data_IF_402066550060
#
_entry.id   IF_402066550060
#
_cell.length_a   1.000
_cell.length_b   1.000
_cell.length_c   1.000
_cell.angle_alpha   90.00
_cell.angle_beta   90.00
_cell.angle_gamma   90.00
#
_symmetry.space_group_name_H-M   'P 1'
#
loop_
_entity.id
_entity.type
_entity.pdbx_description
1 polymer ?
#
# COMPACT_ATOMS: atom_id res chain seq x y z
N UNK A 1 56.62 -43.22 -38.01
CA UNK A 1 56.72 -41.80 -39.45
C UNK A 1 56.62 -40.75 -39.31
N UNK A 2 57.76 -39.88 -38.77
CA UNK A 2 57.68 -38.28 -38.63
C UNK A 2 57.30 -37.61 -39.50
N UNK A 3 56.84 -36.42 -39.52
CA UNK A 3 56.53 -35.28 -38.47
C UNK A 3 55.31 -34.29 -39.37
N UNK A 4 55.62 -33.00 -39.16
CA UNK A 4 55.06 -32.17 -38.16
C UNK A 4 54.32 -30.74 -38.36
N UNK A 5 54.36 -29.81 -37.30
CA UNK A 5 53.66 -28.66 -37.14
C UNK A 5 52.74 -27.87 -37.31
N UNK A 6 52.26 -27.45 -36.38
CA UNK A 6 52.04 -25.73 -36.06
C UNK A 6 52.06 -24.64 -37.31
N UNK A 7 50.90 -23.68 -37.73
CA UNK A 7 50.92 -22.43 -37.15
C UNK A 7 50.03 -21.62 -37.36
N UNK A 8 49.33 -21.13 -36.56
CA UNK A 8 48.58 -19.51 -37.21
C UNK A 8 47.12 -19.63 -37.19
N UNK A 9 46.20 -18.92 -37.09
CA UNK A 9 46.13 -17.55 -36.59
C UNK A 9 44.78 -17.08 -35.43
N UNK A 10 44.87 -16.49 -34.28
CA UNK A 10 43.79 -16.33 -33.17
C UNK A 10 42.57 -15.58 -34.14
N UNK A 11 41.98 -16.26 -33.44
CA UNK A 11 40.31 -15.90 -33.87
C UNK A 11 40.03 -15.27 -32.42
N UNK A 12 40.32 -14.02 -31.78
CA UNK A 12 39.38 -12.95 -31.21
C UNK A 12 37.90 -13.42 -31.08
N UNK A 13 37.50 -13.62 -30.21
CA UNK A 13 35.97 -13.48 -30.01
C UNK A 13 35.53 -11.81 -29.93
N UNK A 14 35.13 -11.36 -31.07
CA UNK A 14 34.35 -10.35 -31.25
C UNK A 14 32.80 -10.49 -31.60
N UNK A 15 32.26 -10.28 -30.15
CA UNK A 15 30.71 -9.75 -29.82
C UNK A 15 30.96 -8.77 -30.22
N UNK A 16 30.83 -7.72 -31.85
CA UNK A 16 30.40 -6.73 -31.54
C UNK A 16 29.21 -6.48 -31.62
N UNK A 17 28.53 -5.46 -30.93
CA UNK A 17 27.28 -5.26 -30.76
C UNK A 17 26.06 -4.88 -32.19
N UNK A 18 25.33 -5.89 -32.39
CA UNK A 18 24.19 -5.71 -33.07
C UNK A 18 23.25 -5.07 -32.13
N UNK A 19 22.76 -4.09 -32.40
CA UNK A 19 21.60 -3.33 -32.77
C UNK A 19 21.42 -1.67 -32.25
N UNK A 20 21.80 -1.05 -32.90
CA UNK A 20 21.39 0.71 -33.35
C UNK A 20 21.13 0.90 -34.48
N UNK A 21 19.54 1.03 -34.76
CA UNK A 21 19.00 2.23 -36.05
C UNK A 21 17.96 1.83 -36.45
N UNK A 22 16.65 2.45 -35.52
CA UNK A 22 15.00 2.19 -35.27
C UNK A 22 14.63 2.78 -34.26
N UNK A 23 15.26 3.08 -33.03
CA UNK A 23 14.38 3.53 -31.84
C UNK A 23 15.26 4.69 -31.36
N UNK A 24 14.98 5.72 -31.50
CA UNK A 24 14.92 7.10 -31.52
C UNK A 24 13.73 8.09 -30.79
N UNK A 25 14.03 8.34 -29.29
CA UNK A 25 13.33 8.41 -28.28
C UNK A 25 12.50 7.52 -27.71
N UNK A 26 12.23 6.57 -28.11
CA UNK A 26 10.77 5.58 -27.63
C UNK A 26 12.14 4.36 -26.43
N UNK A 27 13.14 4.19 -26.59
CA UNK A 27 14.00 3.46 -25.73
C UNK A 27 14.60 3.91 -24.22
N UNK A 28 14.59 5.21 -24.38
CA UNK A 28 15.67 6.23 -23.76
C UNK A 28 14.37 7.08 -22.92
N UNK A 29 13.17 7.15 -23.13
CA UNK A 29 11.89 7.65 -22.46
C UNK A 29 11.75 6.39 -21.58
N UNK A 30 11.81 5.32 -22.17
CA UNK A 30 11.45 3.82 -21.62
C UNK A 30 12.01 3.67 -19.95
N UNK A 31 13.40 3.67 -20.66
CA UNK A 31 14.85 3.25 -19.46
C UNK A 31 14.43 4.56 -18.62
N UNK A 32 14.39 5.89 -18.44
CA UNK A 32 14.00 7.06 -18.01
C UNK A 32 13.56 6.56 -16.84
N UNK A 33 11.77 6.79 -17.43
CA UNK A 33 10.86 6.11 -16.67
C UNK A 33 10.84 5.12 -15.68
N UNK A 34 11.60 4.16 -16.35
CA UNK A 34 11.72 2.74 -15.23
C UNK A 34 12.61 2.78 -13.97
N UNK A 35 13.58 3.76 -14.24
CA UNK A 35 14.55 4.31 -13.26
C UNK A 35 13.79 5.36 -12.24
N UNK A 36 12.55 6.54 -12.57
CA UNK A 36 12.26 7.28 -11.69
C UNK A 36 11.08 6.50 -10.79
N UNK A 37 10.55 5.78 -11.78
CA UNK A 37 9.28 4.74 -11.56
C UNK A 37 9.92 4.05 -10.10
N UNK A 38 11.04 3.22 -10.35
CA UNK A 38 12.00 2.54 -9.26
C UNK A 38 12.41 3.35 -8.03
N UNK A 39 13.09 4.77 -8.21
CA UNK A 39 13.43 5.61 -6.96
C UNK A 39 12.01 6.09 -6.31
N UNK A 40 10.78 6.68 -6.86
CA UNK A 40 9.78 6.82 -6.51
C UNK A 40 9.41 5.74 -5.56
N UNK A 41 8.83 4.18 -5.94
CA UNK A 41 8.75 3.43 -5.28
C UNK A 41 9.60 2.97 -3.91
N UNK A 42 11.40 3.29 -4.41
CA UNK A 42 11.75 3.17 -2.89
C UNK A 42 11.72 4.56 -2.02
N UNK A 43 11.43 5.45 -2.29
CA UNK A 43 11.48 6.55 -1.40
C UNK A 43 10.09 6.51 -0.69
N UNK A 44 8.92 5.56 -1.87
CA UNK A 44 7.68 5.52 -0.95
C UNK A 44 8.09 4.46 0.25
N UNK A 45 8.73 2.70 -0.24
CA UNK A 45 8.66 2.04 0.35
C UNK A 45 9.66 2.29 1.74
N UNK A 46 10.68 3.13 1.72
CA UNK A 46 11.66 3.74 3.19
C UNK A 46 10.44 4.34 3.52
N UNK A 47 9.55 5.47 3.48
CA UNK A 47 9.06 6.16 4.26
C UNK A 47 7.58 5.10 5.06
N UNK A 48 7.12 4.51 3.99
CA UNK A 48 6.21 3.39 4.85
C UNK A 48 6.89 2.73 5.89
N UNK A 49 8.36 1.89 5.47
CA UNK A 49 9.05 1.10 6.55
C UNK A 49 9.28 1.63 7.90
N UNK A 50 9.52 3.41 7.63
CA UNK A 50 9.63 4.43 8.67
C UNK A 50 8.35 4.22 9.88
N UNK A 51 7.09 4.61 9.08
CA UNK A 51 5.50 4.60 9.46
C UNK A 51 5.77 3.43 10.65
N UNK A 52 5.69 2.19 10.10
CA UNK A 52 5.89 1.08 11.41
C UNK A 52 6.39 1.46 12.78
N UNK A 53 7.43 1.98 12.76
CA UNK A 53 8.42 2.64 13.91
C UNK A 53 7.73 4.32 14.60
N UNK A 54 6.69 4.40 13.96
CA UNK A 54 5.78 5.75 14.76
C UNK A 54 5.12 5.57 15.62
N UNK A 55 4.92 6.67 16.49
CA UNK A 55 3.43 6.94 17.12
C UNK A 55 2.86 7.50 16.55
N UNK A 56 1.40 7.51 16.16
CA UNK A 56 0.79 8.53 15.78
C UNK A 56 -0.50 7.74 15.45
N UNK A 57 -1.29 8.87 16.03
CA UNK A 57 -2.86 8.58 15.19
C UNK A 57 -3.23 9.64 14.12
N UNK A 58 -4.34 8.94 13.27
CA UNK A 58 -4.57 8.91 12.10
C UNK A 58 -5.77 9.27 11.86
N UNK A 59 -6.52 9.91 11.23
CA UNK A 59 -7.53 9.54 11.16
C UNK A 59 -7.86 9.83 9.20
N UNK A 60 -8.91 8.85 9.12
CA UNK A 60 -9.41 8.45 7.55
C UNK A 60 -10.44 8.50 7.34
N UNK A 61 -10.90 9.02 6.04
CA UNK A 61 -12.76 9.46 5.50
C UNK A 61 -12.43 8.49 4.36
N UNK A 62 -13.08 7.42 4.27
CA UNK A 62 -13.30 6.67 3.15
C UNK A 62 -14.66 7.20 2.07
N UNK A 63 -14.19 7.12 1.10
CA UNK A 63 -15.19 7.47 -0.10
C UNK A 63 -15.55 6.36 -0.82
N UNK A 64 -16.44 6.30 -1.19
CA UNK A 64 -17.04 5.09 -1.74
C UNK A 64 -18.08 5.07 -2.77
N UNK A 65 -18.39 4.67 -3.65
CA UNK A 65 -19.62 4.82 -4.20
C UNK A 65 -20.14 3.30 -4.82
N UNK A 66 -20.49 3.11 -3.62
CA UNK A 66 -21.16 1.20 -3.55
C UNK A 66 -22.95 2.19 -3.53
N UNK A 67 -23.43 1.80 -4.92
CA UNK A 67 -24.74 1.56 -5.23
C UNK A 67 -25.61 3.09 -4.97
N UNK A 68 -24.53 4.35 -5.32
CA UNK A 68 -25.16 5.87 -5.81
C UNK A 68 -25.69 6.01 -4.56
N UNK A 69 -24.78 5.86 -3.72
CA UNK A 69 -24.80 6.78 -2.23
C UNK A 69 -23.34 7.00 -1.71
N UNK A 70 -22.98 8.23 -1.72
CA UNK A 70 -21.59 8.48 -0.79
C UNK A 70 -21.36 8.42 0.32
N UNK A 71 -21.57 7.14 1.14
CA UNK A 71 -21.47 6.83 2.07
C UNK A 71 -19.89 7.36 2.48
N UNK A 72 -19.63 8.23 3.88
CA UNK A 72 -18.35 8.81 4.24
C UNK A 72 -18.28 8.39 5.34
N UNK A 73 -17.32 7.04 5.40
CA UNK A 73 -17.04 6.17 7.18
C UNK A 73 -15.43 7.29 7.19
N UNK A 74 -15.20 6.81 8.22
CA UNK A 74 -14.35 7.30 9.21
C UNK A 74 -13.39 6.31 10.08
N UNK A 75 -12.08 6.41 9.43
CA UNK A 75 -11.35 5.28 10.40
C UNK A 75 -10.30 5.81 10.83
N UNK A 76 -9.64 5.59 11.98
CA UNK A 76 -9.01 5.39 12.92
C UNK A 76 -7.87 4.64 13.05
N UNK A 77 -7.04 4.47 13.12
CA UNK A 77 -5.81 4.41 12.92
C UNK A 77 -4.68 5.09 14.20
N UNK A 78 -4.19 4.03 15.00
CA UNK A 78 -3.52 4.37 16.22
C UNK A 78 -2.53 3.54 16.04
N UNK A 79 -1.21 3.85 16.51
CA UNK A 79 0.06 3.40 15.86
C UNK A 79 0.69 3.70 17.38
N UNK A 80 1.01 2.96 18.17
CA UNK A 80 1.96 2.83 19.07
C UNK A 80 3.03 1.52 19.57
N UNK A 81 4.30 1.37 18.41
CA UNK A 81 4.95 0.20 18.46
C UNK A 81 5.06 -0.06 20.08
N UNK A 82 4.96 -1.82 19.94
CA UNK A 82 4.38 -2.71 19.05
C UNK A 82 2.65 -2.73 19.41
N UNK A 83 2.39 -1.96 19.49
CA UNK A 83 0.41 -1.90 19.27
C UNK A 83 0.26 -1.35 18.33
N UNK A 84 -1.02 -1.58 17.58
CA UNK A 84 -2.01 -1.05 16.69
C UNK A 84 -3.29 -1.01 16.50
N UNK A 85 -4.13 -0.52 16.61
CA UNK A 85 -5.64 -0.23 16.75
C UNK A 85 -6.10 0.70 15.48
N UNK A 86 -7.23 -0.15 14.79
CA UNK A 86 -8.37 0.53 13.89
C UNK A 86 -9.08 0.65 14.60
N UNK A 87 -9.82 1.59 14.29
CA UNK A 87 -11.19 2.10 14.83
C UNK A 87 -12.36 2.84 13.87
N UNK A 88 -13.57 1.81 13.80
CA UNK A 88 -14.19 2.92 12.93
C UNK A 88 -15.88 3.02 14.21
N UNK A 89 -16.85 3.92 13.02
CA UNK A 89 -17.95 3.53 14.71
C UNK A 89 -18.19 2.36 14.69
N UNK A 90 -18.46 1.47 13.96
CA UNK A 90 -19.42 0.19 13.86
C UNK A 90 -17.99 -1.09 14.44
N UNK A 91 -16.90 -0.73 14.41
CA UNK A 91 -16.18 -1.61 14.69
C UNK A 91 -14.46 -1.44 15.27
N UNK A 92 -13.75 -2.58 16.19
CA UNK A 92 -12.90 -2.25 16.47
C UNK A 92 -11.70 -3.53 16.17
N UNK A 93 -10.40 -2.90 15.26
CA UNK A 93 -9.61 -3.69 15.64
C UNK A 93 -8.49 -3.40 16.65
N UNK A 94 -8.05 -4.20 17.27
CA UNK A 94 -6.81 -3.78 18.11
C UNK A 94 -5.72 -5.69 18.01
N UNK A 95 -4.36 -4.83 18.16
CA UNK A 95 -2.86 -5.82 17.90
C UNK A 95 -1.89 -5.01 18.66
N UNK A 96 -2.29 -6.26 19.77
CA UNK A 96 -0.93 -6.15 20.71
C UNK A 96 0.39 -7.22 20.62
N UNK A 97 1.33 -7.07 21.12
CA UNK A 97 2.30 -8.67 21.21
C UNK A 97 1.49 -9.61 21.76
N UNK A 98 0.59 -9.43 22.87
CA UNK A 98 -0.11 -10.71 23.47
C UNK A 98 -1.12 -11.23 22.82
N UNK A 99 -2.32 -9.67 22.66
CA UNK A 99 -3.37 -10.49 21.85
C UNK A 99 -3.95 -9.53 20.64
N UNK A 100 -4.76 -10.14 20.47
CA UNK A 100 -5.82 -9.69 19.29
C UNK A 100 -7.03 -9.36 19.54
N UNK A 101 -7.80 -8.28 19.45
CA UNK A 101 -9.16 -8.11 19.93
C UNK A 101 -9.95 -7.83 18.71
N UNK A 102 -11.32 -7.99 18.39
CA UNK A 102 -11.92 -7.76 17.09
C UNK A 102 -13.31 -7.11 17.80
N UNK A 103 -14.03 -6.57 17.25
CA UNK A 103 -15.03 -5.75 17.97
C UNK A 103 -15.86 -5.60 16.61
N UNK A 104 -17.09 -5.82 16.84
CA UNK A 104 -18.12 -5.32 15.59
C UNK A 104 -19.26 -4.91 17.20
N UNK A 105 -20.15 -4.13 16.89
CA UNK A 105 -21.53 -3.92 17.12
C UNK A 105 -21.12 -3.87 19.11
N UNK A 106 -20.66 -4.03 19.28
CA UNK A 106 -20.52 -3.43 20.85
C UNK A 106 -20.36 -5.42 21.27
N UNK A 107 -19.95 -6.27 20.52
CA UNK A 107 -19.41 -7.71 20.67
C UNK A 107 -17.87 -7.67 20.39
N UNK A 108 -17.11 -8.53 21.34
CA UNK A 108 -15.76 -8.17 21.26
C UNK A 108 -15.21 -9.50 21.43
N UNK A 109 -14.06 -10.55 20.50
CA UNK A 109 -13.15 -11.40 20.77
C UNK A 109 -12.11 -11.61 20.77
N UNK A 110 -11.43 -11.52 21.93
CA UNK A 110 -10.32 -11.38 22.23
C UNK A 110 -9.69 -13.29 21.53
N UNK A 111 -8.36 -13.28 21.30
CA UNK A 111 -7.70 -14.31 21.22
C UNK A 111 -6.21 -13.64 21.22
N UNK A 112 -5.32 -14.97 21.65
CA UNK A 112 -3.68 -14.78 21.61
C UNK A 112 -3.00 -14.09 20.07
N UNK A 113 -2.31 -13.26 20.97
CA UNK A 113 -1.65 -13.12 19.23
C UNK A 113 -0.37 -13.87 18.54
N UNK A 114 -0.77 -15.09 18.03
CA UNK A 114 0.18 -16.19 17.36
C UNK A 114 0.83 -15.75 16.19
N UNK A 115 0.78 -14.50 15.62
CA UNK A 115 1.19 -13.89 14.79
C UNK A 115 2.98 -13.88 14.97
N UNK A 116 3.88 -14.30 13.83
CA UNK A 116 5.12 -13.20 13.94
C UNK A 116 5.41 -12.47 13.41
N UNK A 117 4.14 -11.59 13.43
CA UNK A 117 4.48 -9.74 12.58
C UNK A 117 3.40 -9.15 13.56
N UNK A 118 4.23 -8.08 13.27
CA UNK A 118 3.62 -6.83 14.07
C UNK A 118 2.55 -6.03 13.29
N UNK A 119 1.57 -6.60 12.09
CA UNK A 119 0.65 -6.51 11.81
C UNK A 119 -0.25 -6.79 11.26
N UNK A 120 -1.78 -6.62 11.61
CA UNK A 120 -2.68 -7.23 11.27
C UNK A 120 -2.99 -7.69 9.99
N UNK A 121 -3.53 -8.77 9.98
CA UNK A 121 -3.61 -9.65 7.97
C UNK A 121 -4.77 -8.71 7.25
N UNK A 122 -4.73 -8.51 6.54
CA UNK A 122 -5.36 -7.91 5.17
C UNK A 122 -6.88 -7.71 5.88
N UNK A 123 -7.04 -9.44 5.72
CA UNK A 123 -8.96 -9.87 5.20
C UNK A 123 -9.83 -9.28 7.31
N UNK A 124 -8.34 -9.15 8.11
CA UNK A 124 -9.32 -8.49 9.28
C UNK A 124 -8.73 -7.49 9.38
N UNK A 125 -8.57 -6.31 8.78
CA UNK A 125 -8.20 -4.91 8.20
C UNK A 125 -9.76 -4.54 7.98
N UNK A 126 -9.81 -5.57 6.40
CA UNK A 126 -11.42 -5.48 5.76
C UNK A 126 -12.65 -5.81 6.88
N UNK A 127 -12.41 -6.62 7.43
CA UNK A 127 -13.85 -7.33 8.13
C UNK A 127 -13.57 -6.11 9.11
N UNK A 128 -13.11 -5.20 9.52
CA UNK A 128 -13.60 -3.90 10.36
C UNK A 128 -13.42 -2.63 10.12
N UNK A 129 -12.65 -2.27 8.76
CA UNK A 129 -12.46 -1.01 8.36
C UNK A 129 -13.42 -1.26 7.08
N UNK A 130 -13.62 -2.01 6.35
CA UNK A 130 -14.53 -2.04 5.02
C UNK A 130 -13.77 -2.61 4.18
N UNK A 131 -14.33 -3.17 2.57
CA UNK A 131 -13.44 -3.12 1.64
C UNK A 131 -12.95 -1.96 1.12
N UNK A 132 -13.24 -0.85 1.08
CA UNK A 132 -12.56 0.56 0.91
C UNK A 132 -11.20 0.67 1.66
N UNK A 133 -11.08 0.76 2.72
CA UNK A 133 -10.21 1.03 3.48
C UNK A 133 -9.01 0.03 2.42
N UNK A 134 -7.77 1.18 2.31
CA UNK A 134 -6.56 0.21 2.01
C UNK A 134 -5.32 0.68 2.95
N UNK A 135 -4.57 -0.46 3.38
CA UNK A 135 -3.79 -0.23 3.83
C UNK A 135 -2.10 0.88 3.68
N UNK A 136 -1.85 1.26 4.26
CA UNK A 136 -0.14 2.32 3.74
C UNK A 136 0.90 1.03 3.12
N UNK A 137 0.75 -0.63 3.44
CA UNK A 137 1.14 -1.74 2.33
C UNK A 137 0.96 -1.45 1.70
N UNK A 138 -0.33 -2.35 1.62
CA UNK A 138 -1.19 -2.14 0.35
C UNK A 138 -1.33 -1.06 -0.75
N UNK A 139 -1.53 0.00 -0.67
CA UNK A 139 -1.12 0.97 -1.49
C UNK A 139 -0.10 1.19 -1.92
N UNK A 140 1.13 0.50 -1.65
CA UNK A 140 2.71 0.55 -2.18
C UNK A 140 2.74 -1.19 -2.86
N UNK A 141 1.97 -1.51 -2.68
CA UNK A 141 1.74 -3.02 -3.55
C UNK A 141 1.22 -2.92 -4.38
N UNK A 142 -0.20 -2.19 -4.62
CA UNK A 142 -0.73 -1.46 -5.65
C UNK A 142 0.18 -0.65 -6.51
N UNK A 143 0.85 0.29 -6.17
CA UNK A 143 2.01 1.15 -6.65
C UNK A 143 2.73 0.63 -7.78
N UNK A 144 3.55 -0.29 -6.83
CA UNK A 144 4.68 -1.43 -7.32
C UNK A 144 4.18 -2.41 -8.02
N UNK A 145 2.86 -2.87 -8.51
CA UNK A 145 2.56 -3.20 -9.28
C UNK A 145 1.89 -2.57 -10.35
N UNK A 146 1.64 -1.44 -10.46
CA UNK A 146 1.22 -0.45 -11.66
C UNK A 146 2.39 -0.29 -12.43
N UNK A 147 3.44 0.09 -11.47
CA UNK A 147 5.00 0.15 -12.26
C UNK A 147 5.50 -0.68 -13.29
N UNK A 148 4.85 -1.63 -12.93
CA UNK A 148 5.59 -2.41 -13.97
C UNK A 148 4.90 -3.27 -15.51
N UNK A 149 3.51 -2.37 -15.37
CA UNK A 149 2.71 -2.52 -16.49
C UNK A 149 3.11 -1.23 -17.78
N UNK A 150 3.63 -2.52 -19.07
CA UNK A 150 3.90 -2.00 -19.67
C UNK A 150 2.87 0.17 -20.33
N UNK A 151 3.36 0.83 -20.50
CA UNK A 151 2.92 2.03 -20.97
C UNK A 151 2.38 2.83 -19.79
N UNK A 152 2.72 2.59 -18.19
CA UNK A 152 2.16 3.25 -17.29
C UNK A 152 3.14 4.66 -17.30
N UNK A 153 2.93 5.70 -16.77
CA UNK A 153 3.15 7.16 -16.67
C UNK A 153 2.93 7.16 -15.32
N UNK A 154 4.13 7.53 -14.19
CA UNK A 154 4.11 7.87 -13.29
C UNK A 154 4.59 9.34 -12.62
N UNK A 155 3.86 10.21 -12.59
CA UNK A 155 4.09 11.62 -12.01
C UNK A 155 4.49 11.94 -10.62
N UNK A 156 5.54 12.18 -10.07
CA UNK A 156 4.94 13.01 -8.73
C UNK A 156 4.87 14.39 -8.45
N UNK A 157 4.18 14.49 -7.36
CA UNK A 157 3.57 15.94 -7.03
C UNK A 157 3.25 16.33 -5.33
N UNK A 158 3.75 17.37 -5.00
CA UNK A 158 4.17 17.48 -3.50
C UNK A 158 2.74 18.17 -3.76
N UNK A 159 2.32 17.92 -2.02
CA UNK A 159 1.13 18.32 -1.77
C UNK A 159 0.59 18.43 -0.44
N UNK A 160 -0.02 19.41 0.25
CA UNK A 160 -0.41 19.22 1.86
C UNK A 160 -1.73 18.93 2.02
N UNK A 161 -1.64 17.85 2.66
CA UNK A 161 -2.86 16.99 3.23
C UNK A 161 -3.13 16.71 4.76
N UNK A 162 -4.42 17.13 4.97
CA UNK A 162 -4.40 17.18 6.54
C UNK A 162 -2.96 18.11 7.38
N UNK A 163 -2.71 19.06 6.80
CA UNK A 163 -1.37 20.05 7.02
C UNK A 163 0.12 19.46 7.14
N UNK A 164 -0.12 18.10 6.86
CA UNK A 164 0.95 17.58 6.29
C UNK A 164 1.68 17.46 5.37
N UNK A 165 3.31 17.65 4.82
CA UNK A 165 3.72 17.99 3.12
C UNK A 165 3.94 16.88 2.94
N UNK A 166 3.38 16.06 2.12
CA UNK A 166 3.01 14.86 1.10
C UNK A 166 3.51 14.58 -0.21
N UNK A 167 4.59 13.47 -0.82
CA UNK A 167 5.11 13.28 -1.78
C UNK A 167 3.49 12.35 -2.40
N UNK A 168 3.24 12.94 -3.46
CA UNK A 168 2.03 11.86 -4.48
C UNK A 168 2.92 11.61 -5.56
N UNK A 169 2.44 10.19 -5.45
CA UNK A 169 2.62 9.78 -7.11
C UNK A 169 1.44 9.48 -7.86
N UNK A 170 1.05 9.92 -9.06
CA UNK A 170 -0.13 9.91 -10.05
C UNK A 170 0.34 8.98 -10.87
N UNK A 171 -0.30 8.01 -10.72
CA UNK A 171 -0.11 6.67 -11.92
C UNK A 171 -1.06 6.62 -12.83
N UNK A 172 -0.68 6.43 -14.23
CA UNK A 172 -1.94 6.64 -15.24
C UNK A 172 -1.29 5.22 -16.50
N UNK A 173 -2.51 4.86 -17.32
CA UNK A 173 -2.53 3.87 -18.10
C UNK A 173 -2.29 3.06 -17.70
N UNK A 174 -2.68 2.63 -16.68
CA UNK A 174 -2.72 1.28 -16.01
C UNK A 174 -3.95 0.06 -16.91
N UNK A 175 -3.51 -0.77 -17.26
CA UNK A 175 -4.22 -1.13 -18.39
C UNK A 175 -4.52 -3.29 -17.98
N UNK A 176 -5.28 -3.63 -17.81
CA UNK A 176 -5.46 -5.10 -17.57
C UNK A 176 -5.14 -5.79 -18.24
N UNK A 177 -3.46 -6.38 -18.01
CA UNK A 177 -3.25 -7.27 -19.28
C UNK A 177 -3.44 -8.46 -19.81
N UNK A 178 -4.60 -8.59 -18.97
CA UNK A 178 -5.51 -10.07 -19.83
C UNK A 178 -6.63 -9.44 -20.16
N UNK A 179 -7.26 -8.00 -20.52
CA UNK A 179 -8.03 -7.85 -21.58
C UNK A 179 -9.56 -8.17 -21.02
N UNK A 180 -9.55 -8.56 -19.33
CA UNK A 180 -10.89 -8.42 -18.81
C UNK A 180 -12.03 -7.46 -19.24
N UNK A 181 -13.65 -7.67 -19.11
CA UNK A 181 -14.50 -6.37 -19.24
C UNK A 181 -15.36 -5.60 -17.82
N UNK A 182 -14.56 -5.80 -17.09
CA UNK A 182 -15.08 -5.28 -15.61
C UNK A 182 -13.99 -4.45 -15.71
N UNK A 183 -14.36 -3.19 -15.11
CA UNK A 183 -13.57 -1.93 -14.56
C UNK A 183 -11.90 -2.21 -14.52
N UNK A 184 -11.37 -1.78 -15.91
CA UNK A 184 -9.90 -1.49 -15.45
C UNK A 184 -9.52 -0.40 -14.90
N UNK A 185 -8.80 0.07 -13.81
CA UNK A 185 -7.79 0.46 -13.01
C UNK A 185 -7.13 1.64 -13.98
N UNK A 186 -7.93 2.67 -14.66
CA UNK A 186 -7.39 3.96 -15.44
C UNK A 186 -6.36 4.47 -14.81
N UNK A 187 -6.30 4.83 -13.42
CA UNK A 187 -5.48 5.62 -12.76
C UNK A 187 -5.84 5.68 -11.04
N UNK A 188 -4.31 5.52 -10.76
CA UNK A 188 -4.13 4.83 -9.01
C UNK A 188 -3.35 6.54 -8.40
N UNK A 189 -3.18 6.89 -7.77
CA UNK A 189 -2.99 8.04 -6.92
C UNK A 189 -2.69 7.76 -5.54
N UNK A 190 -1.40 7.76 -5.28
CA UNK A 190 -0.67 7.52 -3.49
C UNK A 190 -0.18 8.79 -3.09
N UNK A 191 -0.45 9.17 -1.94
CA UNK A 191 -0.16 10.12 -1.28
C UNK A 191 0.80 10.01 0.06
N UNK A 192 2.18 9.83 0.27
CA UNK A 192 2.53 9.18 1.84
C UNK A 192 3.26 10.87 2.17
N UNK A 193 3.30 11.04 3.64
CA UNK A 193 3.92 12.09 3.83
C UNK A 193 5.43 12.15 4.44
N UNK A 194 5.87 13.33 5.01
CA UNK A 194 7.52 12.97 4.69
C UNK A 194 8.08 11.98 6.19
N UNK A 195 7.16 11.93 7.37
CA UNK A 195 7.26 10.72 8.43
C UNK A 195 6.92 9.56 7.92
N UNK A 196 6.03 9.01 6.60
CA UNK A 196 5.81 8.00 6.33
C UNK A 196 4.53 7.70 6.47
N UNK A 197 3.57 8.53 6.90
CA UNK A 197 2.26 8.00 7.02
C UNK A 197 1.76 8.06 5.63
N UNK A 198 0.00 7.32 5.13
CA UNK A 198 -0.31 7.43 3.87
C UNK A 198 -1.42 8.09 4.51
N UNK A 199 -1.40 9.33 3.50
CA UNK A 199 -2.01 10.36 3.64
C UNK A 199 -2.88 10.69 2.55
N UNK A 200 -3.14 10.06 1.28
CA UNK A 200 -4.44 9.61 0.26
C UNK A 200 -3.81 8.38 -0.24
N UNK A 201 -4.84 7.80 -0.39
CA UNK A 201 -4.91 7.15 -2.08
C UNK A 201 -6.33 7.23 -2.19
N UNK A 202 -5.65 6.79 -3.59
CA UNK A 202 -6.91 6.61 -4.90
C UNK A 202 -7.31 5.78 -6.15
N UNK A 203 -8.42 5.23 -6.31
CA UNK A 203 -8.23 4.10 -7.35
C UNK A 203 -9.36 4.63 -8.10
N UNK A 204 -9.44 4.61 -9.60
CA UNK A 204 -10.65 4.97 -10.55
C UNK A 204 -10.13 3.74 -11.90
N UNK A 205 -11.21 3.33 -11.85
CA UNK A 205 -11.64 2.82 -13.11
C UNK A 205 -11.98 3.33 -14.13
N UNK A 206 -11.99 2.66 -15.89
CA UNK A 206 -12.50 3.37 -16.89
C UNK A 206 -14.21 3.45 -16.89
N UNK A 207 -14.47 3.00 -16.46
CA UNK A 207 -16.12 3.11 -15.74
C UNK A 207 -16.17 4.38 -15.03
N UNK A 208 -15.53 4.76 -14.24
CA UNK A 208 -15.25 6.25 -13.25
C UNK A 208 -15.91 6.01 -12.13
N UNK A 209 -16.16 5.07 -11.66
CA UNK A 209 -15.89 4.51 -10.14
C UNK A 209 -14.77 4.80 -9.31
N UNK A 210 -14.94 4.93 -8.21
CA UNK A 210 -13.85 5.56 -7.67
C UNK A 210 -13.91 5.02 -5.85
N UNK A 211 -12.99 4.71 -5.20
CA UNK A 211 -12.74 4.51 -4.39
C UNK A 211 -11.18 5.06 -3.38
N UNK A 212 -11.58 5.93 -2.59
CA UNK A 212 -10.80 6.60 -2.51
C UNK A 212 -10.57 6.45 -0.57
N UNK A 213 -9.35 6.83 0.11
CA UNK A 213 -8.86 7.05 1.19
C UNK A 213 -8.41 8.51 1.67
N UNK A 214 -8.40 9.09 2.68
CA UNK A 214 -7.68 11.11 2.97
C UNK A 214 -7.81 10.94 4.15
N UNK A 215 -6.39 11.28 4.31
CA UNK A 215 -6.24 11.71 5.91
C UNK A 215 -7.02 12.92 5.90
N UNK A 216 -7.89 13.01 7.33
CA UNK A 216 -8.19 14.58 7.63
C UNK A 216 -7.75 14.94 8.04
N UNK A 217 -7.19 13.96 9.27
CA UNK A 217 -6.59 14.41 10.49
C UNK A 217 -5.26 13.78 11.19
N UNK A 218 -4.33 13.91 11.77
CA UNK A 218 -3.17 13.72 12.07
C UNK A 218 -2.66 14.20 13.34
N UNK A 219 -1.81 13.26 14.42
CA UNK A 219 -1.55 13.68 15.71
C UNK A 219 -0.39 12.65 15.81
N UNK A 220 0.67 13.28 16.12
CA UNK A 220 1.87 12.41 16.58
C UNK A 220 1.75 11.84 18.72
N UNK A 221 0.22 11.34 18.85
CA UNK A 221 0.54 11.20 20.33
C UNK A 221 -0.62 10.21 20.15
N UNK A 222 -0.90 9.21 20.54
CA UNK A 222 -1.81 8.33 20.76
C UNK A 222 -2.69 8.47 22.36
N UNK A 223 -3.90 7.77 22.61
CA UNK A 223 -4.59 7.75 23.62
C UNK A 223 -4.52 6.11 23.55
N UNK A 224 -3.98 5.74 25.25
CA UNK A 224 -3.57 4.40 25.44
C UNK A 224 -4.98 3.38 25.45
N UNK A 225 -6.07 4.29 25.39
CA UNK A 225 -7.48 3.31 25.21
C UNK A 225 -7.79 2.56 24.10
N UNK A 226 -7.10 3.36 23.20
CA UNK A 226 -7.15 2.89 21.63
C UNK A 226 -6.81 1.14 21.80
N UNK A 227 -5.56 0.68 22.34
CA UNK A 227 -5.51 -0.59 22.50
C UNK A 227 -6.29 -1.48 23.43
N UNK A 228 -7.30 -0.76 24.08
CA UNK A 228 -8.52 -1.89 24.74
C UNK A 228 -9.72 -2.08 23.81
N UNK A 229 -10.73 -2.74 24.33
CA UNK A 229 -12.05 -2.43 23.55
C UNK A 229 -12.78 -1.41 24.18
N UNK A 230 -13.59 -1.21 23.16
CA UNK A 230 -14.64 -0.12 23.13
C UNK A 230 -15.26 -0.47 25.07
N UNK A 231 -15.42 0.76 25.53
CA UNK A 231 -16.12 0.64 26.37
C UNK A 231 -17.33 0.69 26.83
N UNK A 232 -17.74 -0.65 27.04
CA UNK A 232 -18.69 -1.46 27.58
C UNK A 232 -19.16 -2.68 26.90
N UNK A 233 -18.23 -2.89 26.51
CA UNK A 233 -18.24 -3.71 24.65
C UNK A 233 -17.95 -4.93 25.92
N UNK A 234 -18.94 -6.21 25.66
CA UNK A 234 -19.05 -7.70 26.08
C UNK A 234 -17.80 -7.96 25.20
N UNK A 235 -16.81 -8.76 26.23
CA UNK A 235 -15.81 -9.22 25.53
C UNK A 235 -15.91 -10.92 25.92
N UNK A 236 -15.48 -11.61 24.93
CA UNK A 236 -15.30 -12.94 24.56
C UNK A 236 -13.72 -13.70 24.24
N UNK A 237 -12.90 -13.82 25.13
CA UNK A 237 -12.09 -14.93 25.25
C UNK A 237 -12.02 -15.77 24.17
N UNK A 238 -11.99 -15.86 23.26
CA UNK A 238 -11.83 -17.42 22.36
C UNK A 238 -10.73 -18.47 22.04
N UNK A 239 -9.64 -18.17 23.38
CA UNK A 239 -8.49 -19.14 23.79
C UNK A 239 -9.03 -20.13 24.84
N UNK A 240 -9.31 -19.75 25.30
CA UNK A 240 -10.33 -20.54 26.71
C UNK A 240 -11.15 -21.03 26.50
N UNK A 241 -10.81 -22.56 26.42
CA UNK A 241 -12.44 -23.53 26.43
C UNK A 241 -13.00 -23.38 27.20
N UNK A 242 -14.24 -22.99 26.93
CA UNK A 242 -15.54 -23.29 27.85
C UNK A 242 -15.78 -24.20 28.56
N UNK A 243 -15.54 -24.57 29.73
CA UNK A 243 -15.70 -26.01 30.12
C UNK A 243 -17.09 -25.71 30.93
#
# INVERSE_FOLDING_TARGET
MTPPRDHLAGRLVALCALVLLGAGCGVVDTVQNAVDTANTLGSFADRLGRSAQLTFTAEYRIVGEEAGQRETETVILSQQPPNSALSTPGGRLVHTPEYMIICSDGACQKSPNTAATTTPEAGMVTAVAGPGFVTPELALGLVAAAAIVPNTDVRTTERRIAGQETLCADVTGVSDPRGGTEGTLDRLTVCVTESGVLAAFAGRTDSGEQAAIELVKYSGKVDGSAFAPPAGATVEDIAQPRW
#
